data_IF_588017190261
#
_entry.id   IF_588017190261
#
_cell.length_a   1.000
_cell.length_b   1.000
_cell.length_c   1.000
_cell.angle_alpha   90.00
_cell.angle_beta   90.00
_cell.angle_gamma   90.00
#
_symmetry.space_group_name_H-M   'P 1'
#
loop_
_entity.id
_entity.type
_entity.pdbx_description
1 polymer ?
#
# COMPACT_ATOMS: atom_id res chain seq x y z
N UNK A 1 6.90 -23.51 25.78
CA UNK A 1 6.69 -21.84 25.40
C UNK A 1 5.88 -22.48 23.91
N UNK A 2 4.38 -21.85 24.35
CA UNK A 2 3.76 -21.99 23.01
C UNK A 2 4.48 -21.41 21.80
N UNK A 3 5.00 -21.82 20.76
CA UNK A 3 5.66 -21.17 19.64
C UNK A 3 4.46 -20.24 18.51
N UNK A 4 4.55 -19.08 18.68
CA UNK A 4 3.40 -18.37 18.36
C UNK A 4 4.28 -17.98 17.18
N UNK A 5 3.09 -19.21 16.00
CA UNK A 5 3.54 -18.89 14.81
C UNK A 5 2.71 -17.78 14.26
N UNK A 6 3.67 -16.59 13.79
CA UNK A 6 2.89 -15.82 12.90
C UNK A 6 1.94 -16.08 12.01
N UNK A 7 0.71 -15.63 12.36
CA UNK A 7 -0.27 -16.21 11.25
C UNK A 7 -0.01 -15.95 9.86
N UNK A 8 0.43 -17.16 8.85
CA UNK A 8 0.42 -17.08 7.59
C UNK A 8 -0.07 -15.88 6.47
N UNK A 9 -1.32 -15.17 7.14
CA UNK A 9 -2.29 -14.38 6.26
C UNK A 9 -0.92 -12.91 6.44
N UNK A 10 -0.66 -13.06 7.87
CA UNK A 10 0.30 -11.61 8.42
C UNK A 10 1.29 -11.71 7.09
N UNK A 11 2.07 -12.77 7.25
CA UNK A 11 2.95 -12.96 6.60
C UNK A 11 2.62 -12.29 4.86
N UNK A 12 1.86 -13.30 4.18
CA UNK A 12 1.56 -12.68 2.86
C UNK A 12 1.16 -10.71 2.70
N UNK A 13 0.03 -10.32 3.71
CA UNK A 13 0.31 -8.86 3.76
C UNK A 13 1.50 -8.15 4.05
N UNK A 14 2.89 -8.55 4.99
CA UNK A 14 3.88 -7.78 4.82
C UNK A 14 4.58 -8.33 3.33
N UNK A 15 4.58 -9.19 2.63
CA UNK A 15 5.12 -8.97 1.52
C UNK A 15 4.41 -8.81 0.32
N UNK A 16 3.06 -8.33 0.40
CA UNK A 16 2.00 -7.40 -0.39
C UNK A 16 2.60 -6.31 -0.27
N UNK A 17 2.80 -5.59 0.97
CA UNK A 17 3.35 -4.40 1.37
C UNK A 17 4.66 -3.90 1.47
N UNK A 18 5.72 -5.19 1.18
CA UNK A 18 6.95 -5.22 0.89
C UNK A 18 6.98 -4.79 -0.73
N UNK A 19 6.72 -5.90 -1.60
CA UNK A 19 6.01 -5.53 -3.24
C UNK A 19 5.84 -4.06 -3.29
N UNK A 20 4.84 -3.57 -2.83
CA UNK A 20 4.16 -2.15 -3.07
C UNK A 20 5.27 -1.05 -3.07
N UNK A 21 5.53 -1.32 -1.88
CA UNK A 21 7.03 -0.75 -1.04
C UNK A 21 7.86 -0.46 -2.82
N UNK A 22 8.56 -1.62 -2.67
CA UNK A 22 9.27 -1.62 -3.54
C UNK A 22 9.37 -1.55 -5.06
N UNK A 23 8.09 -1.24 -5.11
CA UNK A 23 7.66 -0.61 -6.54
C UNK A 23 7.48 0.46 -6.74
N UNK A 24 7.04 1.70 -5.53
CA UNK A 24 6.78 2.96 -5.34
C UNK A 24 8.51 3.32 -5.12
N UNK A 25 9.89 2.65 -4.35
CA UNK A 25 11.20 3.17 -4.39
C UNK A 25 11.76 3.11 -5.62
N UNK A 26 11.49 1.74 -6.50
CA UNK A 26 11.59 1.86 -7.69
C UNK A 26 11.32 2.58 -8.86
N UNK A 27 10.05 3.40 -8.72
CA UNK A 27 9.52 4.54 -9.17
C UNK A 27 10.16 5.80 -8.77
N UNK A 28 10.60 5.84 -7.44
CA UNK A 28 11.41 6.75 -7.19
C UNK A 28 12.43 6.90 -7.69
N UNK A 29 13.74 6.02 -7.64
CA UNK A 29 14.40 5.90 -8.39
C UNK A 29 14.26 6.48 -9.85
N UNK A 30 13.31 5.95 -10.82
CA UNK A 30 13.38 5.76 -11.49
C UNK A 30 13.20 7.50 -12.39
N UNK A 31 12.69 8.01 -10.91
CA UNK A 31 12.31 9.48 -11.24
C UNK A 31 13.48 10.43 -11.24
N UNK A 32 14.40 9.99 -11.00
CA UNK A 32 15.85 10.93 -11.08
C UNK A 32 16.25 10.82 -12.59
N UNK A 33 15.61 9.95 -13.15
CA UNK A 33 16.55 9.14 -14.88
C UNK A 33 15.61 9.39 -15.91
N UNK A 34 14.40 10.20 -15.52
CA UNK A 34 13.47 10.10 -16.71
C UNK A 34 13.92 11.36 -17.86
N UNK A 35 13.68 11.27 -18.68
CA UNK A 35 14.14 12.08 -20.07
C UNK A 35 12.70 13.35 -19.61
N UNK A 36 13.24 14.38 -20.08
CA UNK A 36 12.48 15.60 -20.56
C UNK A 36 11.37 15.19 -21.64
N UNK A 37 10.21 14.82 -20.60
CA UNK A 37 9.16 14.19 -21.25
C UNK A 37 8.06 15.57 -20.85
N UNK A 38 7.51 15.54 -21.88
CA UNK A 38 5.96 16.73 -21.36
C UNK A 38 5.26 16.18 -20.48
N UNK A 39 4.99 16.10 -19.83
CA UNK A 39 4.33 15.52 -18.40
C UNK A 39 3.07 16.37 -18.18
N UNK A 40 2.29 16.37 -17.78
CA UNK A 40 1.08 16.97 -17.31
C UNK A 40 1.25 17.31 -16.07
N UNK A 41 2.16 17.00 -15.32
CA UNK A 41 2.49 17.87 -14.04
C UNK A 41 3.84 17.75 -13.67
N UNK A 42 4.28 18.53 -12.61
CA UNK A 42 5.51 18.91 -12.02
C UNK A 42 6.49 17.78 -11.86
N UNK A 43 7.73 17.57 -12.13
CA UNK A 43 8.76 16.46 -11.82
C UNK A 43 8.23 16.05 -10.69
N UNK A 44 8.45 17.12 -9.59
CA UNK A 44 8.83 16.52 -8.48
C UNK A 44 7.73 16.14 -7.62
N UNK A 45 6.31 16.13 -8.29
CA UNK A 45 5.53 14.69 -7.81
C UNK A 45 5.09 13.54 -7.97
N UNK A 46 6.49 13.09 -9.01
CA UNK A 46 6.59 11.84 -9.29
C UNK A 46 7.64 11.65 -7.96
N UNK A 47 8.41 11.99 -7.38
CA UNK A 47 9.35 12.13 -6.53
C UNK A 47 8.32 12.17 -4.86
N UNK A 48 7.41 12.55 -5.00
CA UNK A 48 6.59 13.41 -3.53
C UNK A 48 5.73 12.02 -3.49
N UNK A 49 5.11 11.61 -4.37
CA UNK A 49 4.35 10.03 -4.49
C UNK A 49 5.19 8.80 -4.87
N UNK A 50 6.30 8.62 -5.14
CA UNK A 50 6.51 7.28 -5.09
C UNK A 50 7.24 7.09 -3.40
N UNK A 51 8.40 8.62 -3.34
CA UNK A 51 8.82 8.16 -1.87
C UNK A 51 7.60 8.49 -0.93
N UNK A 52 6.12 9.16 -0.47
CA UNK A 52 5.31 8.95 0.44
C UNK A 52 4.72 7.70 0.49
N UNK A 53 4.64 6.84 -0.80
CA UNK A 53 4.12 5.84 -0.98
C UNK A 53 5.09 4.34 -0.69
N UNK A 54 6.04 4.79 -1.04
CA UNK A 54 7.11 3.53 -0.98
C UNK A 54 7.45 3.77 0.60
N UNK A 55 7.85 4.78 1.31
CA UNK A 55 8.18 4.67 2.66
C UNK A 55 6.91 3.86 3.48
N UNK A 56 5.78 4.81 3.43
CA UNK A 56 4.71 4.50 3.85
C UNK A 56 4.62 2.77 4.05
N UNK A 57 4.64 2.23 2.46
CA UNK A 57 4.72 0.91 2.63
C UNK A 57 5.43 -0.07 3.34
N UNK A 58 6.75 0.83 3.03
CA UNK A 58 7.84 0.02 4.39
C UNK A 58 7.63 0.05 5.94
N UNK A 59 7.37 1.75 6.23
CA UNK A 59 6.63 1.42 7.64
C UNK A 59 5.33 0.33 8.06
N UNK A 60 4.46 0.48 7.16
CA UNK A 60 3.29 -0.24 7.44
C UNK A 60 3.92 -2.03 7.25
N UNK A 61 4.60 -2.42 6.87
CA UNK A 61 5.23 -3.60 6.78
C UNK A 61 6.18 -4.00 7.62
N UNK A 62 6.97 -2.84 7.91
CA UNK A 62 7.80 -3.46 9.75
C UNK A 62 6.83 -3.24 11.00
N UNK A 63 6.06 -2.31 10.97
CA UNK A 63 5.38 -2.29 11.82
C UNK A 63 4.49 -3.34 12.08
N UNK A 64 3.78 -3.98 11.15
CA UNK A 64 3.25 -5.32 11.18
C UNK A 64 4.75 -6.85 11.17
N UNK A 65 5.06 -6.70 11.05
CA UNK A 65 6.31 -7.45 11.11
C UNK A 65 6.93 -7.48 12.35
N UNK A 66 7.11 -6.27 13.51
CA UNK A 66 7.30 -6.32 14.66
C UNK A 66 6.49 -6.29 15.34
N UNK A 67 5.21 -6.77 14.77
CA UNK A 67 3.66 -7.01 15.55
C UNK A 67 3.88 -5.64 16.72
N UNK A 68 4.00 -4.34 16.05
CA UNK A 68 3.43 -2.86 16.86
C UNK A 68 2.13 -2.78 16.76
N UNK A 69 1.46 -2.48 17.79
CA UNK A 69 0.07 -2.44 18.46
C UNK A 69 -0.88 -1.02 17.83
N UNK A 70 -0.02 0.15 16.90
CA UNK A 70 -0.49 1.16 15.87
C UNK A 70 -0.49 0.70 14.60
N UNK A 71 0.73 -0.79 14.46
CA UNK A 71 0.43 -0.80 12.38
C UNK A 71 -0.47 -1.31 12.38
N UNK A 72 -1.87 -2.32 12.55
CA UNK A 72 -2.88 -2.27 12.21
C UNK A 72 -3.85 -1.28 11.72
N UNK A 73 -3.49 -0.19 12.62
CA UNK A 73 -4.51 0.96 12.40
C UNK A 73 -3.47 1.82 11.64
N UNK A 74 -2.03 1.67 11.37
CA UNK A 74 -1.55 3.02 10.51
C UNK A 74 -2.15 2.26 8.91
N UNK A 75 -2.08 0.98 9.05
CA UNK A 75 -2.22 0.18 7.44
C UNK A 75 -3.47 0.82 7.22
N UNK A 76 -4.34 0.25 8.11
CA UNK A 76 -5.89 0.84 7.10
C UNK A 76 -5.60 2.55 6.98
N UNK A 77 -5.20 3.39 7.63
CA UNK A 77 -5.60 4.48 7.19
C UNK A 77 -4.85 4.78 6.33
N UNK A 78 -2.97 4.27 5.72
CA UNK A 78 -2.47 4.40 4.70
C UNK A 78 -3.60 3.72 3.44
N UNK A 79 -3.52 2.55 3.84
CA UNK A 79 -4.40 2.03 2.63
C UNK A 79 -5.70 2.69 2.04
N UNK A 80 -6.72 3.32 2.68
CA UNK A 80 -7.45 4.28 2.56
C UNK A 80 -7.44 5.46 1.79
N UNK A 81 -5.93 6.36 2.33
CA UNK A 81 -5.41 7.51 1.80
C UNK A 81 -4.92 7.02 0.38
N UNK A 82 -4.05 6.13 0.22
CA UNK A 82 -3.34 5.39 -0.79
C UNK A 82 -4.83 5.73 -2.18
N UNK A 83 -6.24 4.72 -1.75
CA UNK A 83 -6.69 4.27 -2.10
C UNK A 83 -7.11 5.91 -3.12
N UNK A 84 -8.07 7.03 -2.41
CA UNK A 84 -8.26 7.91 -2.01
C UNK A 84 -7.80 8.75 -3.36
N UNK A 85 -5.95 8.71 -3.24
CA UNK A 85 -5.04 9.42 -3.68
C UNK A 85 -5.10 8.60 -5.24
N UNK A 86 -5.02 7.26 -5.34
CA UNK A 86 -4.80 6.47 -6.84
C UNK A 86 -6.06 6.82 -7.48
N UNK A 87 -7.04 6.88 -6.79
CA UNK A 87 -8.20 7.56 -7.56
C UNK A 87 -8.26 8.76 -7.96
N UNK A 88 -8.01 9.54 -7.25
CA UNK A 88 -8.10 10.99 -7.31
C UNK A 88 -6.88 11.38 -8.59
N UNK A 89 -5.38 11.02 -8.51
CA UNK A 89 -4.90 10.56 -9.38
C UNK A 89 -5.43 10.20 -10.94
N UNK A 90 -6.09 9.13 -11.05
CA UNK A 90 -6.31 8.43 -12.46
C UNK A 90 -7.83 9.04 -13.06
N UNK A 91 -8.34 10.16 -12.00
CA UNK A 91 -10.08 10.75 -12.54
C UNK A 91 -9.61 12.02 -13.18
N UNK A 92 -8.12 12.57 -12.42
CA UNK A 92 -7.79 14.12 -13.17
C UNK A 92 -6.63 13.88 -13.98
N UNK A 93 -5.59 12.71 -13.71
CA UNK A 93 -4.73 12.60 -14.93
C UNK A 93 -4.53 11.83 -15.97
N UNK A 94 -5.41 10.97 -15.69
CA UNK A 94 -5.61 9.74 -16.83
C UNK A 94 -6.32 9.66 -17.42
N UNK A 95 -6.06 10.94 -18.88
CA UNK A 95 -6.85 10.81 -19.95
C UNK A 95 -6.45 10.45 -21.12
N UNK A 96 -6.01 8.82 -21.16
CA UNK A 96 -5.72 7.83 -22.04
C UNK A 96 -6.97 7.01 -22.60
N UNK A 97 -7.84 6.51 -24.03
CA UNK A 97 -8.24 6.02 -24.03
C UNK A 97 -8.21 4.42 -23.28
N UNK A 98 -6.87 3.93 -23.02
CA UNK A 98 -6.66 3.06 -22.30
C UNK A 98 -7.16 2.82 -21.02
N UNK A 99 -6.84 3.94 -20.36
CA UNK A 99 -7.31 3.98 -18.67
C UNK A 99 -8.80 4.37 -18.43
N UNK A 100 -9.55 4.72 -19.38
CA UNK A 100 -10.82 4.73 -19.86
C UNK A 100 -11.36 3.72 -19.70
N UNK A 101 -11.28 2.45 -20.63
CA UNK A 101 -11.33 1.07 -20.84
C UNK A 101 -10.96 0.41 -19.54
N UNK A 102 -10.17 0.41 -18.94
CA UNK A 102 -9.78 0.00 -17.90
C UNK A 102 -10.11 0.22 -16.80
N UNK A 103 -11.23 1.29 -16.65
CA UNK A 103 -11.76 1.64 -15.29
C UNK A 103 -12.64 0.88 -14.33
N UNK A 104 -13.26 -0.12 -15.20
CA UNK A 104 -13.85 -0.84 -14.21
C UNK A 104 -12.96 -1.86 -13.88
N UNK A 105 -12.03 -2.83 -14.42
CA UNK A 105 -11.16 -4.07 -13.54
C UNK A 105 -10.58 -3.11 -12.80
N UNK A 106 -9.90 -2.08 -12.99
CA UNK A 106 -9.07 -1.32 -11.83
C UNK A 106 -10.38 -0.98 -10.79
N UNK A 107 -11.23 -0.59 -10.57
CA UNK A 107 -11.99 -0.46 -9.34
C UNK A 107 -12.74 -1.73 -8.85
N UNK A 108 -12.69 -2.80 -9.53
CA UNK A 108 -13.10 -4.21 -9.50
C UNK A 108 -11.72 -4.81 -8.14
N UNK A 109 -10.35 -4.40 -8.99
CA UNK A 109 -9.45 -5.28 -8.19
C UNK A 109 -9.13 -4.15 -6.87
N UNK A 110 -9.41 -2.62 -6.97
CA UNK A 110 -9.03 -2.05 -5.65
C UNK A 110 -10.29 -2.44 -4.47
N UNK A 111 -11.58 -2.65 -4.97
CA UNK A 111 -12.78 -3.19 -3.94
C UNK A 111 -12.18 -4.54 -3.20
N UNK A 112 -11.65 -5.21 -4.03
CA UNK A 112 -10.92 -6.69 -3.70
C UNK A 112 -9.87 -6.44 -2.94
N UNK A 113 -9.13 -5.67 -2.65
CA UNK A 113 -7.61 -5.18 -2.36
C UNK A 113 -7.75 -4.84 -0.93
N UNK A 114 -9.14 -3.48 -1.08
CA UNK A 114 -8.93 -2.83 0.27
C UNK A 114 -10.12 -4.04 0.99
N UNK A 115 -11.14 -4.33 0.44
CA UNK A 115 -11.86 -5.99 1.52
C UNK A 115 -10.97 -6.88 1.75
N UNK A 116 -10.26 -7.27 1.31
CA UNK A 116 -9.31 -8.19 1.90
C UNK A 116 -7.99 -7.72 2.61
N UNK A 117 -7.58 -6.55 2.38
CA UNK A 117 -6.82 -5.88 3.57
C UNK A 117 -7.70 -6.16 4.86
N UNK A 118 -8.59 -5.24 4.89
CA UNK A 118 -9.64 -4.90 6.18
C UNK A 118 -9.79 -6.58 6.44
N UNK A 119 -10.25 -7.08 6.14
CA UNK A 119 -11.10 -8.50 6.43
C UNK A 119 -10.02 -9.10 6.94
N UNK A 120 -8.72 -9.18 6.95
CA UNK A 120 -7.11 -10.05 7.07
C UNK A 120 -6.90 -9.35 8.51
N UNK A 121 -7.06 -7.76 8.23
CA UNK A 121 -6.45 -6.95 9.40
C UNK A 121 -7.90 -6.98 10.63
N UNK A 122 -8.73 -7.74 10.59
CA UNK A 122 -9.90 -7.69 11.25
C UNK A 122 -10.05 -9.38 11.62
N UNK A 123 -9.15 -9.95 11.10
CA UNK A 123 -9.46 -11.49 11.95
C UNK A 123 -9.00 -11.59 13.44
N UNK A 124 -9.63 -12.14 14.21
CA UNK A 124 -9.72 -12.32 15.57
C UNK A 124 -8.07 -12.83 15.79
N UNK A 125 -7.51 -13.99 15.02
CA UNK A 125 -6.51 -14.59 15.16
C UNK A 125 -4.82 -13.27 14.89
N UNK A 126 -5.31 -12.13 14.06
CA UNK A 126 -4.40 -11.42 13.94
C UNK A 126 -4.57 -10.33 14.81
N UNK A 127 -5.97 -9.97 15.65
CA UNK A 127 -6.03 -9.21 16.83
C UNK A 127 -5.40 -9.56 18.03
N UNK A 128 -5.21 -11.45 18.59
CA UNK A 128 -4.89 -11.55 19.96
C UNK A 128 -3.60 -11.54 19.30
N UNK A 129 -2.94 -11.81 17.92
CA UNK A 129 -1.29 -12.04 17.98
C UNK A 129 -0.92 -10.86 18.35
N UNK A 130 -1.81 -9.38 18.01
CA UNK A 130 -1.32 -8.11 18.51
C UNK A 130 -1.29 -7.74 20.11
N UNK A 131 -1.85 -8.18 20.66
CA UNK A 131 -2.99 -8.04 22.01
C UNK A 131 -1.77 -8.57 22.76
N UNK A 132 -1.26 -9.93 22.87
CA UNK A 132 -0.33 -10.59 22.95
C UNK A 132 1.33 -10.07 22.90
N UNK A 133 1.48 -9.27 21.78
CA UNK A 133 2.45 -8.24 21.74
C UNK A 133 2.45 -7.12 22.84
N UNK A 134 1.41 -7.33 23.52
CA UNK A 134 1.53 -5.68 24.53
C UNK A 134 1.13 -5.84 25.77
N UNK A 135 0.98 -7.02 26.15
CA UNK A 135 1.03 -7.41 27.30
C UNK A 135 2.68 -7.62 27.90
#
# INVERSE_FOLDING_TARGET
MPYNRRPALLIVICLGLLAFSAIHIAGLVASFRLPDLPLPFPDWYLLVRNGLWGLSGLIAAGGLFFSRSWAPSFTRWAGLAFVLWYWSDRLLLARSDYAKRSWLAAATITLIAVFWLFWILNRPSIQDFFRESTS
#
